data_IF_335227845524
#
_entry.id   IF_335227845524
#
_cell.length_a   1.000
_cell.length_b   1.000
_cell.length_c   1.000
_cell.angle_alpha   90.00
_cell.angle_beta   90.00
_cell.angle_gamma   90.00
#
_symmetry.space_group_name_H-M   'P 1'
#
loop_
_entity.id
_entity.type
_entity.pdbx_description
1 polymer ?
#
# COMPACT_ATOMS: atom_id res chain seq x y z
N UNK A 1 5.67 -14.87 30.06
CA UNK A 1 5.18 -15.15 28.97
C UNK A 1 5.89 -15.22 27.66
N UNK A 2 6.66 -15.85 27.34
CA UNK A 2 8.08 -15.41 26.07
C UNK A 2 7.08 -15.57 24.86
N UNK A 3 6.75 -14.55 24.64
CA UNK A 3 5.88 -14.22 23.20
C UNK A 3 6.91 -14.26 21.80
N UNK A 4 7.26 -15.04 21.59
CA UNK A 4 8.21 -15.32 20.16
C UNK A 4 7.00 -15.53 19.55
N UNK A 5 6.85 -13.80 19.23
CA UNK A 5 6.02 -12.80 18.15
C UNK A 5 6.36 -14.09 16.56
N UNK A 6 5.68 -14.22 15.78
CA UNK A 6 6.33 -14.46 14.12
C UNK A 6 6.09 -13.40 13.58
N UNK A 7 7.72 -13.22 12.70
CA UNK A 7 7.80 -11.93 12.14
C UNK A 7 6.29 -12.26 10.84
N UNK A 8 6.20 -10.62 11.01
CA UNK A 8 4.82 -10.20 10.00
C UNK A 8 5.05 -10.39 8.26
N UNK A 9 4.58 -10.86 7.65
CA UNK A 9 4.73 -11.01 6.60
C UNK A 9 3.71 -9.67 5.57
N UNK A 10 4.96 -9.15 4.80
CA UNK A 10 4.35 -8.29 4.32
C UNK A 10 3.09 -8.50 3.09
N UNK A 11 2.84 -9.31 2.71
CA UNK A 11 2.38 -10.30 1.83
C UNK A 11 0.75 -9.75 2.56
N UNK A 12 0.67 -10.44 3.75
CA UNK A 12 -0.38 -10.81 4.41
C UNK A 12 -2.13 -9.36 3.80
N UNK A 13 -2.98 -10.19 3.37
CA UNK A 13 -4.43 -9.30 3.07
C UNK A 13 -4.51 -7.94 3.68
N UNK A 14 -4.15 -8.22 5.34
CA UNK A 14 -4.73 -7.09 6.62
C UNK A 14 -3.47 -6.96 7.27
N UNK A 15 -2.54 -6.46 6.58
CA UNK A 15 -1.44 -6.22 7.54
C UNK A 15 -1.73 -4.91 7.69
N UNK A 16 -2.60 -3.90 7.86
CA UNK A 16 -2.94 -2.56 8.44
C UNK A 16 -3.19 -3.24 9.56
N UNK A 17 -4.44 -4.05 10.07
CA UNK A 17 -4.80 -4.63 10.87
C UNK A 17 -3.51 -4.98 12.12
N UNK A 18 -2.97 -5.86 11.24
CA UNK A 18 -1.68 -6.18 12.50
C UNK A 18 -0.28 -5.27 12.77
N UNK A 19 -0.39 -4.73 11.84
CA UNK A 19 0.38 -3.71 12.39
C UNK A 19 0.26 -1.86 12.92
N UNK A 20 -1.49 -2.00 13.07
CA UNK A 20 -1.85 -0.31 13.62
C UNK A 20 -2.96 -1.36 14.35
N UNK A 21 -2.91 -2.08 15.58
CA UNK A 21 -3.79 -2.23 16.41
C UNK A 21 -4.50 -1.25 16.92
N UNK A 22 -3.74 -0.23 17.37
CA UNK A 22 -4.77 0.88 18.12
C UNK A 22 -5.42 1.76 17.08
N UNK A 23 -5.54 1.79 15.88
CA UNK A 23 -6.17 2.05 15.01
C UNK A 23 -7.39 1.26 14.65
N UNK A 24 -7.11 0.25 14.33
CA UNK A 24 -8.50 -0.89 14.04
C UNK A 24 -8.39 -1.72 15.75
N UNK A 25 -9.05 -1.35 16.42
CA UNK A 25 -9.14 -2.28 17.78
C UNK A 25 -10.23 -3.82 17.81
N UNK A 26 -10.55 -3.35 17.07
CA UNK A 26 -11.96 -4.74 16.28
C UNK A 26 -11.20 -5.30 15.23
N UNK A 27 -10.03 -5.03 14.62
CA UNK A 27 -9.67 -5.78 13.51
C UNK A 27 -10.57 -5.61 12.21
N UNK A 28 -11.57 -4.80 12.02
CA UNK A 28 -12.06 -4.45 10.71
C UNK A 28 -11.68 -2.67 9.95
N UNK A 29 -12.44 -2.70 8.74
CA UNK A 29 -12.00 -2.07 8.31
C UNK A 29 -10.61 -1.40 7.58
N UNK A 30 -9.81 -2.60 7.46
CA UNK A 30 -8.36 -2.33 6.63
C UNK A 30 -9.21 -1.91 5.48
N UNK A 31 -7.69 -2.09 4.37
CA UNK A 31 -7.81 -1.56 3.10
C UNK A 31 -8.48 -2.77 2.49
N UNK A 32 -8.69 -4.04 2.67
CA UNK A 32 -9.24 -4.48 1.90
C UNK A 32 -10.65 -5.58 2.35
N UNK A 33 -11.06 -4.48 3.86
CA UNK A 33 -12.42 -5.06 4.06
C UNK A 33 -13.37 -4.83 3.39
N UNK A 34 -14.51 -5.73 3.05
CA UNK A 34 -15.73 -5.45 2.03
C UNK A 34 -16.28 -4.52 3.02
N UNK A 35 -16.06 -3.62 1.55
CA UNK A 35 -17.62 -2.46 2.25
C UNK A 35 -18.44 -1.81 1.66
N UNK A 36 -19.29 -2.97 2.60
CA UNK A 36 -20.97 -3.01 2.30
C UNK A 36 -21.90 -2.10 2.63
N UNK A 37 -21.36 -1.20 3.29
CA UNK A 37 -22.11 -0.23 3.96
C UNK A 37 -21.68 1.44 3.21
N UNK A 38 -23.12 2.14 2.48
CA UNK A 38 -23.22 3.28 2.17
C UNK A 38 -22.17 4.35 3.16
N UNK A 39 -21.68 5.35 2.78
CA UNK A 39 -21.00 5.28 1.09
C UNK A 39 -19.77 4.92 0.87
N UNK A 40 -19.23 4.14 1.71
CA UNK A 40 -17.79 3.73 1.66
C UNK A 40 -18.06 2.49 0.83
N UNK A 41 -19.28 2.38 -0.04
CA UNK A 41 -19.23 1.58 -1.19
C UNK A 41 -18.94 2.11 -2.56
N UNK A 42 -19.38 2.97 -2.80
CA UNK A 42 -19.16 3.74 -3.60
C UNK A 42 -17.72 4.72 -3.58
N UNK A 43 -16.83 4.93 -3.22
CA UNK A 43 -15.77 5.95 -2.75
C UNK A 43 -14.91 4.67 -3.49
N UNK A 44 -13.71 5.24 -4.73
CA UNK A 44 -12.64 4.91 -5.03
C UNK A 44 -12.03 4.45 -3.87
N UNK A 45 -10.57 3.82 -3.76
CA UNK A 45 -10.00 3.41 -3.08
C UNK A 45 -8.84 4.42 -2.28
N UNK A 46 -9.04 5.53 -3.08
CA UNK A 46 -8.16 7.16 -2.86
C UNK A 46 -9.09 7.71 -2.36
N UNK A 47 -10.49 8.03 -2.74
CA UNK A 47 -11.39 8.72 -1.58
C UNK A 47 -11.46 7.92 -0.36
N UNK A 48 -11.70 6.89 -0.74
CA UNK A 48 -11.34 6.00 0.89
C UNK A 48 -10.52 6.35 1.95
N UNK A 49 -9.21 6.32 1.29
CA UNK A 49 -8.14 6.72 2.19
C UNK A 49 -8.28 8.01 2.64
N UNK A 50 -7.88 9.17 2.03
CA UNK A 50 -8.58 10.15 1.87
C UNK A 50 -9.45 10.35 2.55
N UNK A 51 -10.64 9.95 3.54
CA UNK A 51 -12.16 10.02 3.82
C UNK A 51 -11.22 9.96 5.24
N UNK A 52 -10.38 8.61 5.58
CA UNK A 52 -9.75 8.32 6.39
C UNK A 52 -8.94 8.98 7.46
N UNK A 53 -8.05 9.63 6.33
CA UNK A 53 -7.12 10.88 6.92
C UNK A 53 -7.63 12.23 7.10
N UNK A 54 -8.62 12.55 6.40
CA UNK A 54 -9.39 13.54 6.58
C UNK A 54 -10.70 13.28 7.67
N UNK A 55 -10.86 12.08 8.47
CA UNK A 55 -11.71 11.84 9.38
C UNK A 55 -11.49 12.69 10.93
N UNK A 56 -13.01 13.52 10.89
CA UNK A 56 -12.95 14.01 12.90
C UNK A 56 -12.05 13.32 13.50
N UNK A 57 -12.08 11.78 13.39
CA UNK A 57 -11.04 10.93 14.51
C UNK A 57 -9.88 11.65 14.06
N UNK A 58 -9.07 12.02 14.66
CA UNK A 58 -7.32 12.06 14.64
C UNK A 58 -6.50 11.23 14.71
N UNK A 59 -7.20 9.77 15.50
CA UNK A 59 -6.32 9.19 15.61
C UNK A 59 -5.26 8.49 13.99
N UNK A 60 -6.22 8.61 13.07
CA UNK A 60 -5.39 7.97 12.03
C UNK A 60 -4.54 9.10 11.23
N UNK A 61 -4.71 10.36 11.42
CA UNK A 61 -3.84 11.56 10.75
C UNK A 61 -2.87 11.56 12.36
N UNK A 62 -2.73 11.60 12.98
CA UNK A 62 -1.73 11.45 14.13
C UNK A 62 -0.67 10.53 14.25
N UNK A 63 -1.21 10.00 13.80
CA UNK A 63 0.12 7.88 13.71
C UNK A 63 0.68 8.21 12.37
N UNK A 64 1.91 8.79 12.62
CA UNK A 64 2.59 9.42 11.74
C UNK A 64 3.50 7.92 11.01
N UNK A 65 3.10 6.56 11.74
CA UNK A 65 3.64 5.54 11.19
C UNK A 65 2.54 5.02 9.53
N UNK A 66 1.28 5.18 10.48
CA UNK A 66 0.37 4.81 9.21
C UNK A 66 0.26 6.45 8.20
N UNK A 67 0.61 7.15 8.42
CA UNK A 67 0.56 8.17 7.30
C UNK A 67 1.73 7.60 6.52
N UNK A 68 2.53 7.76 6.78
CA UNK A 68 4.36 7.43 6.24
C UNK A 68 3.86 5.61 5.56
N UNK A 69 2.94 4.42 5.86
CA UNK A 69 2.71 3.38 5.38
C UNK A 69 2.00 3.82 3.96
N UNK A 70 0.75 4.34 4.12
CA UNK A 70 -0.10 4.86 3.22
C UNK A 70 0.99 6.07 1.82
N UNK A 71 1.90 6.33 2.27
CA UNK A 71 2.87 7.70 1.59
C UNK A 71 3.80 6.46 0.80
N UNK A 72 4.40 5.32 1.65
CA UNK A 72 5.17 4.45 0.60
C UNK A 72 4.14 3.68 -0.29
N UNK A 73 2.91 3.37 0.04
CA UNK A 73 2.04 2.55 -0.82
C UNK A 73 1.91 2.83 -2.18
N UNK A 74 2.01 4.42 -2.12
CA UNK A 74 1.70 5.36 -3.29
C UNK A 74 3.13 4.97 -4.02
N UNK A 75 3.99 5.69 -3.48
CA UNK A 75 5.23 6.01 -4.41
C UNK A 75 5.38 4.27 -4.89
N UNK A 76 5.13 3.23 -3.95
CA UNK A 76 5.89 1.96 -5.04
C UNK A 76 4.78 1.13 -5.84
N UNK A 77 3.92 2.02 -5.70
CA UNK A 77 2.64 1.93 -6.77
C UNK A 77 3.02 2.63 -8.08
N UNK A 78 3.46 3.63 -7.83
CA UNK A 78 3.65 4.52 -8.90
C UNK A 78 5.12 3.83 -9.94
N UNK A 79 6.19 3.11 -9.08
CA UNK A 79 7.45 2.83 -9.29
C UNK A 79 7.04 1.56 -10.02
N UNK A 80 6.17 0.56 -9.38
CA UNK A 80 5.91 -0.72 -10.02
C UNK A 80 5.40 -0.31 -11.60
N UNK A 81 4.20 0.74 -11.37
CA UNK A 81 3.55 1.12 -12.32
C UNK A 81 5.09 1.61 -13.89
N UNK A 82 5.87 2.69 -13.28
CA UNK A 82 6.50 3.24 -14.46
C UNK A 82 7.84 2.18 -14.86
N UNK A 83 8.59 1.20 -13.67
CA UNK A 83 9.14 0.53 -14.03
C UNK A 83 8.59 -1.06 -15.29
N UNK A 84 6.72 -1.43 -14.96
CA UNK A 84 6.21 -2.02 -15.78
C UNK A 84 6.26 -1.51 -17.01
N UNK A 85 6.16 -0.24 -17.39
CA UNK A 85 5.41 0.66 -18.27
C UNK A 85 7.07 0.87 -18.92
N UNK A 86 8.27 0.93 -18.30
CA UNK A 86 9.72 1.00 -18.92
C UNK A 86 9.92 -0.62 -20.16
N UNK A 87 9.63 -1.28 -19.05
CA UNK A 87 9.81 -2.83 -19.42
C UNK A 87 8.79 -3.38 -20.59
N UNK A 88 7.86 -3.08 -20.76
CA UNK A 88 7.36 -3.30 -21.92
C UNK A 88 7.58 -2.52 -22.80
N UNK A 89 7.60 -1.26 -23.45
CA UNK A 89 7.92 -0.44 -24.09
C UNK A 89 9.90 -1.05 -24.91
N UNK A 90 10.70 -1.34 -23.62
CA UNK A 90 12.26 -1.50 -24.03
C UNK A 90 11.78 -2.94 -24.75
N UNK A 91 10.93 -3.80 -24.50
CA UNK A 91 10.45 -4.95 -25.03
C UNK A 91 10.20 -4.90 -26.66
N UNK A 92 9.28 -3.70 -27.00
CA UNK A 92 9.19 -3.40 -27.83
C UNK A 92 10.09 -2.95 -28.94
N UNK A 93 11.22 -2.12 -28.55
CA UNK A 93 12.16 -2.21 -29.32
C UNK A 93 13.79 -2.94 -28.54
N UNK A 94 13.31 -4.14 -29.88
CA UNK A 94 14.75 -4.85 -30.28
C UNK A 94 15.40 -5.73 -28.81
N UNK A 95 15.72 -6.85 -29.35
CA UNK A 95 16.10 -7.97 -28.15
C UNK A 95 17.35 -7.46 -27.56
N UNK A 96 16.99 -6.75 -26.50
CA UNK A 96 17.31 -6.09 -25.52
C UNK A 96 18.06 -6.74 -24.21
N UNK A 97 19.42 -7.43 -23.69
CA UNK A 97 19.47 -8.27 -22.55
C UNK A 97 19.08 -7.61 -21.68
N UNK A 98 19.28 -8.59 -20.28
CA UNK A 98 18.49 -7.66 -19.00
C UNK A 98 19.61 -7.16 -18.10
N UNK A 99 20.60 -7.30 -18.74
CA UNK A 99 21.98 -6.04 -17.94
C UNK A 99 21.61 -4.75 -18.95
N UNK A 100 21.28 -4.67 -20.20
CA UNK A 100 21.40 -3.38 -20.73
C UNK A 100 20.18 -2.71 -20.40
N UNK A 101 18.78 -3.32 -19.81
CA UNK A 101 17.82 -2.77 -19.10
C UNK A 101 18.00 -2.62 -17.77
N UNK A 102 19.07 -3.35 -17.01
CA UNK A 102 19.72 -2.50 -15.96
C UNK A 102 20.53 -1.77 -15.26
N UNK A 103 21.00 -1.15 -16.98
CA UNK A 103 22.05 -0.30 -16.66
C UNK A 103 21.20 0.78 -17.14
N UNK A 104 20.36 1.15 -17.90
CA UNK A 104 19.35 2.50 -18.21
C UNK A 104 18.27 2.49 -16.83
N UNK A 105 18.18 1.63 -15.70
CA UNK A 105 17.60 1.80 -14.53
C UNK A 105 18.55 2.56 -13.49
N UNK A 106 19.77 2.12 -13.65
CA UNK A 106 20.99 2.82 -12.27
C UNK A 106 21.15 4.18 -12.63
N UNK A 107 21.24 5.25 -13.89
CA UNK A 107 21.59 6.13 -13.71
C UNK A 107 20.07 7.09 -13.51
#
# INVERSE_FOLDING_TARGET
>A
MNVKETPIDNRQEHLELLCFPTLFPTGQYGEHHTRQSYPARTLSFSEYIKSRLLKKDSRFCRNHSYCLHYYGLKINKALKTSIHNLLKTSRDNVCQTVAEILEKLMF
#
